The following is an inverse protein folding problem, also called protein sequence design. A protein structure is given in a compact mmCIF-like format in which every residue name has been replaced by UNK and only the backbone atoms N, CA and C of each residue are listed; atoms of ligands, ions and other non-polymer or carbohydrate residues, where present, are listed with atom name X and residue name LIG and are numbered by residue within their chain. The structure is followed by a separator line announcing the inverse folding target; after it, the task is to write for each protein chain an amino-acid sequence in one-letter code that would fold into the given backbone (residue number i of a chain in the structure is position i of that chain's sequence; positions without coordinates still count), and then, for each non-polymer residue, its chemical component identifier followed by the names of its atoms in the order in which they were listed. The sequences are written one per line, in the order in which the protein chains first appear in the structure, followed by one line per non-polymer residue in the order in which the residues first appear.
data_IF_468089687658
#
_entry.id   IF_468089687658
#
_cell.length_a   1.000
_cell.length_b   1.000
_cell.length_c   1.000
_cell.angle_alpha   90.00
_cell.angle_beta   90.00
_cell.angle_gamma   90.00
#
_symmetry.space_group_name_H-M   'P 1'
#
loop_
_entity.id
_entity.type
_entity.pdbx_description
1 polymer ?
#
# COMPACT_ATOMS: atom_id res chain seq x y z
N UNK A 1 19.18 -1.05 -8.56
CA UNK A 1 17.95 0.00 -8.34
C UNK A 1 16.66 -0.93 -8.29
N UNK A 2 15.32 -0.87 -7.84
CA UNK A 2 14.37 -1.44 -7.78
C UNK A 2 13.21 -0.33 -7.59
N UNK A 3 12.51 -0.47 -8.41
CA UNK A 3 11.29 0.61 -8.50
C UNK A 3 10.09 0.30 -8.52
N UNK A 4 8.82 0.41 -8.47
CA UNK A 4 8.07 0.43 -8.45
C UNK A 4 7.16 1.34 -8.47
N UNK A 5 6.01 1.10 -9.55
CA UNK A 5 5.00 2.66 -9.84
C UNK A 5 3.90 2.36 -9.30
N UNK A 6 3.12 2.79 -8.31
CA UNK A 6 1.73 2.41 -8.28
C UNK A 6 0.72 2.84 -8.78
N UNK A 7 0.87 3.88 -9.30
CA UNK A 7 -0.11 4.84 -9.96
C UNK A 7 -0.83 3.73 -11.51
N UNK A 8 0.24 2.85 -11.73
CA UNK A 8 -0.18 1.48 -12.90
C UNK A 8 -0.36 0.41 -11.89
N UNK A 9 0.37 0.48 -11.18
CA UNK A 9 -0.08 -0.91 -10.68
C UNK A 9 -0.49 -0.79 -9.19
N UNK A 10 -0.77 -2.36 -8.66
CA UNK A 10 -0.75 -1.98 -6.77
C UNK A 10 -2.56 -2.17 -6.60
N UNK A 11 -3.31 -2.28 -5.72
CA UNK A 11 -4.52 -2.71 -5.17
C UNK A 11 -5.15 -1.60 -5.42
N UNK A 12 -5.08 0.00 -5.45
CA UNK A 12 -5.46 0.95 -5.56
C UNK A 12 -5.27 1.09 -3.60
N UNK A 13 -4.96 0.66 -3.15
CA UNK A 13 -4.76 1.27 -1.87
C UNK A 13 -3.69 2.87 -1.63
N UNK A 14 -2.87 2.34 -2.15
CA UNK A 14 -1.60 3.47 -2.29
C UNK A 14 -1.80 3.99 -3.83
N UNK A 15 -1.04 5.34 -4.15
CA UNK A 15 -0.34 5.75 -5.30
C UNK A 15 0.56 6.36 -4.80
N UNK A 16 2.11 6.26 -5.71
CA UNK A 16 3.04 6.97 -5.63
C UNK A 16 4.37 5.93 -6.75
N UNK A 17 5.46 6.43 -6.74
CA UNK A 17 6.49 5.57 -6.67
C UNK A 17 7.73 5.29 -5.53
N UNK A 18 7.89 3.91 -5.36
CA UNK A 18 8.87 3.58 -4.73
C UNK A 18 10.18 3.33 -5.76
N UNK A 19 11.37 3.74 -4.88
CA UNK A 19 12.63 3.53 -5.96
C UNK A 19 13.33 2.96 -3.98
N UNK A 20 13.96 2.17 -4.19
CA UNK A 20 15.10 1.46 -3.12
C UNK A 20 16.42 1.64 -3.88
N UNK A 21 17.45 1.92 -3.41
CA UNK A 21 18.58 3.05 -2.77
C UNK A 21 19.75 2.05 -1.92
N UNK A 22 21.14 1.67 -2.27
CA UNK A 22 21.33 0.83 -1.12
C UNK A 22 22.96 2.16 -1.14
N UNK A 23 23.05 2.62 0.21
CA UNK A 23 24.34 4.01 -0.14
C UNK A 23 25.94 3.00 -0.63
N UNK A 24 26.66 3.96 -0.10
CA UNK A 24 28.08 3.23 0.05
C UNK A 24 29.04 2.59 0.55
N UNK A 25 27.96 2.51 2.58
CA UNK A 25 28.11 1.42 3.77
C UNK A 25 27.47 0.39 3.40
N UNK A 26 26.29 -0.25 2.34
CA UNK A 26 25.56 -0.97 2.26
C UNK A 26 24.44 -0.95 2.99
N UNK A 27 23.86 0.55 3.49
CA UNK A 27 22.41 0.88 4.41
C UNK A 27 21.23 1.15 2.92
N UNK A 28 20.39 0.06 3.45
CA UNK A 28 19.28 0.06 2.03
C UNK A 28 18.21 1.16 2.70
N UNK A 29 17.54 2.04 1.61
CA UNK A 29 16.19 3.03 1.93
C UNK A 29 16.03 3.19 0.59
N UNK A 30 14.15 3.69 0.97
CA UNK A 30 13.23 3.52 0.34
C UNK A 30 12.75 5.23 0.10
N UNK A 31 12.99 5.93 -1.01
CA UNK A 31 12.55 7.02 -1.15
C UNK A 31 11.16 6.95 -2.22
N UNK A 32 10.03 7.45 -1.47
CA UNK A 32 8.70 7.71 -2.32
C UNK A 32 7.87 9.44 -2.82
N UNK A 33 7.92 9.05 -4.25
CA UNK A 33 7.69 9.92 -4.70
C UNK A 33 6.09 10.21 -4.92
N UNK A 34 5.37 10.90 -4.62
CA UNK A 34 4.06 11.84 -4.85
C UNK A 34 3.87 12.86 -5.35
N UNK A 35 2.48 12.97 -6.32
CA UNK A 35 2.11 14.08 -6.38
C UNK A 35 1.36 14.78 -5.22
N UNK A 36 1.08 15.85 -4.98
CA UNK A 36 0.57 16.72 -3.96
C UNK A 36 -0.96 16.05 -3.78
N UNK A 37 -1.83 15.74 -4.10
CA UNK A 37 -2.77 14.93 -4.39
C UNK A 37 -2.88 13.42 -3.93
N UNK A 38 -1.79 12.69 -4.49
CA UNK A 38 -1.56 11.15 -3.68
C UNK A 38 -0.71 11.57 -2.16
N UNK A 39 -0.26 12.36 -2.03
CA UNK A 39 -0.01 12.59 -0.63
C UNK A 39 -0.41 13.09 -0.03
N UNK A 40 -1.40 13.91 -0.11
CA UNK A 40 -2.65 14.38 0.69
C UNK A 40 -3.49 13.46 1.31
N UNK A 41 -3.57 12.00 -0.26
CA UNK A 41 -4.51 11.19 -0.21
C UNK A 41 -3.77 10.29 1.16
N UNK A 42 -2.47 9.94 1.01
CA UNK A 42 -2.17 8.99 2.10
C UNK A 42 -1.62 9.42 3.20
N UNK A 43 -1.63 10.89 3.76
CA UNK A 43 -2.29 11.61 5.12
C UNK A 43 -3.62 11.44 5.54
N UNK A 44 -4.27 11.01 5.05
CA UNK A 44 -5.90 11.01 4.96
C UNK A 44 -6.41 9.16 5.26
N UNK A 45 -5.27 8.52 4.15
CA UNK A 45 -5.70 6.88 4.52
C UNK A 45 -4.21 6.54 5.60
N UNK A 46 -3.61 7.69 6.72
CA UNK A 46 -2.64 6.81 7.47
C UNK A 46 -3.05 5.90 8.54
N UNK A 47 -3.94 6.98 9.02
CA UNK A 47 -4.86 5.78 10.26
C UNK A 47 -5.35 4.22 9.60
N UNK A 48 -6.17 4.76 8.60
CA UNK A 48 -6.81 3.43 8.19
C UNK A 48 -5.86 2.20 7.39
N UNK A 49 -4.39 2.47 7.32
CA UNK A 49 -3.53 1.93 7.14
C UNK A 49 -2.58 0.67 7.95
N UNK A 50 -2.62 1.85 9.04
CA UNK A 50 -2.08 0.93 10.80
C UNK A 50 -3.26 0.21 11.34
N UNK A 51 -4.34 0.50 10.70
CA UNK A 51 -5.60 -0.83 11.72
C UNK A 51 -5.42 -2.19 10.73
N UNK A 52 -5.34 -1.36 9.24
CA UNK A 52 -5.34 -2.74 8.43
C UNK A 52 -3.76 -3.37 8.46
N UNK A 53 -3.18 -3.09 9.09
CA UNK A 53 -1.48 -3.38 9.24
C UNK A 53 -1.99 -4.56 10.66
N UNK A 54 -2.22 -3.74 11.35
CA UNK A 54 -2.73 -4.72 13.20
C UNK A 54 -3.79 -5.51 12.93
N UNK A 55 -4.93 -5.38 12.12
CA UNK A 55 -5.88 -6.79 11.62
C UNK A 55 -5.01 -7.67 10.74
N UNK A 56 -4.25 -7.56 9.91
CA UNK A 56 -3.19 -8.72 9.26
C UNK A 56 -2.20 -8.98 10.38
N UNK A 57 -1.63 -8.49 10.90
CA UNK A 57 -0.83 -9.24 11.84
C UNK A 57 -1.31 -10.31 13.10
N UNK A 58 -2.57 -9.65 13.58
CA UNK A 58 -4.03 -10.09 14.32
C UNK A 58 -4.19 -11.48 13.34
N UNK A 59 -4.39 -11.28 12.08
CA UNK A 59 -4.74 -12.36 11.15
C UNK A 59 -3.78 -13.78 11.07
N UNK A 60 -2.84 -13.09 11.31
CA UNK A 60 -1.99 -14.09 10.60
C UNK A 60 -0.86 -14.96 12.28
N UNK A 61 -1.55 -14.40 13.10
CA UNK A 61 -1.38 -14.58 14.54
C UNK A 61 -2.36 -15.97 14.60
N UNK A 62 -3.74 -15.46 14.55
CA UNK A 62 -4.45 -16.58 14.54
C UNK A 62 -4.74 -17.49 13.71
N UNK A 63 -4.29 -17.39 12.97
CA UNK A 63 -3.68 -19.01 11.87
C UNK A 63 -2.90 -19.89 12.29
N UNK A 64 -1.74 -18.96 13.10
CA UNK A 64 -0.81 -19.91 13.85
C UNK A 64 -1.78 -20.76 14.85
N UNK A 65 -2.05 -20.51 15.37
CA UNK A 65 -2.95 -21.14 16.78
C UNK A 65 -3.35 -22.52 16.06
N UNK A 66 -2.75 -23.45 17.31
CA UNK A 66 -3.80 -24.84 17.41
C UNK A 66 -4.75 -25.23 18.56
N UNK A 67 -6.15 -25.44 18.61
CA UNK A 67 -6.79 -24.85 17.19
C UNK A 67 -7.21 -23.78 16.87
N UNK A 68 -7.25 -22.89 15.67
CA UNK A 68 -7.32 -21.47 15.36
C UNK A 68 -9.19 -21.34 16.04
N UNK A 69 -9.33 -19.93 15.66
CA UNK A 69 -10.81 -19.45 16.46
C UNK A 69 -11.45 -19.02 15.19
N UNK A 70 -12.16 -19.57 14.68
CA UNK A 70 -12.56 -19.50 13.02
C UNK A 70 -13.63 -18.06 13.31
N UNK A 71 -13.94 -17.50 14.16
CA UNK A 71 -14.99 -16.45 14.12
C UNK A 71 -14.40 -15.23 14.11
N UNK A 72 -12.84 -15.76 14.97
CA UNK A 72 -12.17 -14.57 15.28
C UNK A 72 -11.45 -14.26 13.53
N UNK A 73 -11.09 -15.49 13.38
CA UNK A 73 -10.62 -15.13 11.38
C UNK A 73 -11.88 -14.54 10.84
N UNK A 74 -12.55 -14.76 10.34
CA UNK A 74 -13.70 -14.17 9.83
C UNK A 74 -13.42 -12.76 10.32
N UNK A 75 -14.19 -12.24 11.37
CA UNK A 75 -13.92 -10.85 11.80
C UNK A 75 -12.28 -10.31 11.51
N UNK A 76 -11.66 -10.43 11.49
CA UNK A 76 -10.26 -10.23 10.73
C UNK A 76 -9.76 -10.04 9.27
N UNK A 77 -10.43 -10.89 8.92
CA UNK A 77 -10.81 -10.68 7.22
C UNK A 77 -12.02 -9.67 7.19
N UNK A 78 -12.87 -9.88 7.35
CA UNK A 78 -14.18 -8.63 7.32
C UNK A 78 -13.08 -6.99 7.75
N UNK A 79 -13.06 -7.16 9.10
CA UNK A 79 -11.58 -5.75 9.16
C UNK A 79 -10.89 -5.36 8.06
N UNK A 80 -9.99 -6.24 7.39
CA UNK A 80 -8.90 -6.27 6.68
C UNK A 80 -9.70 -5.74 5.64
N UNK A 81 -10.98 -6.47 4.72
CA UNK A 81 -11.77 -5.81 3.45
C UNK A 81 -12.45 -4.22 3.72
N UNK A 82 -12.66 -4.23 4.91
CA UNK A 82 -12.51 -2.82 5.24
C UNK A 82 -12.01 -1.91 5.14
N UNK A 83 -11.45 -1.50 5.89
CA UNK A 83 -9.84 -0.44 5.77
C UNK A 83 -9.04 -1.08 4.04
N UNK A 84 -9.09 -2.12 3.48
CA UNK A 84 -8.99 -2.00 2.11
C UNK A 84 -9.30 -0.84 1.40
N UNK A 85 -11.07 -1.29 1.27
CA UNK A 85 -12.13 -1.07 0.93
C UNK A 85 -12.21 0.72 1.17
N UNK A 86 -12.09 1.28 2.01
CA UNK A 86 -11.78 2.86 2.47
C UNK A 86 -10.60 3.27 2.05
N UNK A 87 -9.80 2.66 2.31
CA UNK A 87 -8.27 3.18 1.74
C UNK A 87 -8.59 3.59 -0.01
N UNK A 88 -9.17 2.63 -0.80
CA UNK A 88 -9.10 2.68 -2.41
C UNK A 88 -10.44 3.73 -2.69
N UNK A 89 -11.21 3.60 -1.96
CA UNK A 89 -12.35 4.68 -2.38
C UNK A 89 -11.58 6.14 -1.91
N UNK A 90 -10.75 6.90 -1.04
CA UNK A 90 -10.08 7.98 -0.83
C UNK A 90 -9.41 7.64 -1.91
N UNK A 91 -8.43 7.07 -2.49
CA UNK A 91 -7.53 7.20 -3.83
C UNK A 91 -8.13 7.35 -5.40
N UNK A 92 -8.99 7.13 -5.18
CA UNK A 92 -9.51 6.91 -6.32
C UNK A 92 -9.80 8.57 -6.50
N UNK A 93 -9.50 9.67 -5.84
CA UNK A 93 -9.84 10.98 -5.82
C UNK A 93 -8.23 11.41 -6.43
N UNK A 94 -7.43 10.79 -6.13
CA UNK A 94 -5.61 9.98 -6.87
C UNK A 94 -6.12 9.94 -8.00
N UNK A 95 -5.69 10.84 -9.25
CA UNK A 95 -5.58 10.86 -10.96
C UNK A 95 -3.75 10.24 -11.29
N UNK A 96 -3.86 9.64 -12.10
CA UNK A 96 -2.60 9.37 -12.04
C UNK A 96 -1.69 10.48 -13.64
N UNK A 97 -0.77 10.66 -12.74
CA UNK A 97 -0.63 11.92 -13.33
C UNK A 97 0.39 11.75 -14.81
N UNK A 98 0.25 12.70 -16.04
CA UNK A 98 0.90 12.96 -17.21
C UNK A 98 2.28 12.26 -17.43
N UNK A 99 2.24 11.54 -18.16
CA UNK A 99 3.73 10.90 -18.78
C UNK A 99 4.34 9.98 -17.33
N UNK A 100 3.42 9.39 -16.40
CA UNK A 100 3.51 8.52 -15.19
C UNK A 100 2.99 6.95 -15.74
N UNK A 101 4.61 6.64 -16.98
CA UNK A 101 4.28 5.40 -18.02
C UNK A 101 4.03 6.08 -19.18
N UNK A 102 4.50 6.63 -20.29
CA UNK A 102 4.96 5.85 -21.60
C UNK A 102 6.61 5.70 -21.47
N UNK A 103 7.51 4.40 -21.36
CA UNK A 103 8.79 4.39 -21.68
C UNK A 103 9.24 3.07 -22.91
N UNK A 104 7.83 3.10 -23.75
CA UNK A 104 7.46 1.97 -24.65
C UNK A 104 7.94 2.99 -25.95
N UNK A 105 8.29 4.15 -25.99
CA UNK A 105 8.73 5.15 -27.20
C UNK A 105 10.18 4.67 -27.49
N UNK A 106 10.26 3.41 -28.29
CA UNK A 106 11.54 3.29 -29.10
C UNK A 106 12.22 4.47 -29.67
N UNK A 107 13.19 4.92 -29.12
CA UNK A 107 13.95 5.98 -29.66
C UNK A 107 14.46 5.08 -31.39
#
# INVERSE_FOLDING_TARGET
MKRKNYFTTGDGTYKGINARFTDAEGYEFEVQFHTADSFKAKAQTHLLYKEMQLAQNRLEKEQQKNPPNLDRQAKLTNDLAKYTNAMREIMTAVNKPARVESLDGRS
#
